data_IF_982944667806
#
_entry.id   IF_982944667806
#
_cell.length_a   1.000
_cell.length_b   1.000
_cell.length_c   1.000
_cell.angle_alpha   90.00
_cell.angle_beta   90.00
_cell.angle_gamma   90.00
#
_symmetry.space_group_name_H-M   'P 1'
#
loop_
_entity.id
_entity.type
_entity.pdbx_description
1 polymer ?
#
# COMPACT_ATOMS: atom_id res chain seq x y z
N UNK A 1 18.63 -13.47 -10.40
CA UNK A 1 18.35 -13.15 -9.51
C UNK A 1 18.29 -11.73 -8.60
N UNK A 2 17.06 -11.48 -8.56
CA UNK A 2 17.05 -9.67 -7.59
C UNK A 2 17.64 -10.22 -6.14
N UNK A 3 18.39 -8.84 -5.70
CA UNK A 3 19.26 -8.65 -4.36
C UNK A 3 17.87 -7.95 -3.45
N UNK A 4 18.21 -7.87 -2.29
CA UNK A 4 17.88 -7.06 -1.03
C UNK A 4 17.43 -5.66 -1.92
N UNK A 5 18.72 -4.92 -2.49
CA UNK A 5 18.77 -3.81 -2.93
C UNK A 5 18.16 -3.36 -4.25
N UNK A 6 17.92 -4.00 -4.73
CA UNK A 6 17.05 -4.17 -6.41
C UNK A 6 15.44 -4.10 -5.80
N UNK A 7 14.94 -4.87 -4.98
CA UNK A 7 13.70 -5.40 -4.43
C UNK A 7 13.44 -4.02 -3.98
N UNK A 8 13.79 -3.36 -2.90
CA UNK A 8 13.75 -1.97 -2.32
C UNK A 8 14.01 -0.68 -3.06
N UNK A 9 15.08 -0.65 -4.33
CA UNK A 9 14.21 0.42 -5.64
C UNK A 9 13.23 0.30 -6.05
N UNK A 10 12.96 -1.39 -6.32
CA UNK A 10 11.54 -1.68 -7.14
C UNK A 10 10.43 -1.37 -6.69
N UNK A 11 10.43 -1.21 -5.39
CA UNK A 11 9.20 -0.74 -4.85
C UNK A 11 8.84 0.51 -3.94
N UNK A 12 10.32 1.25 -4.18
CA UNK A 12 10.35 2.58 -4.05
C UNK A 12 9.56 3.14 -4.94
N UNK A 13 10.54 2.99 -6.87
CA UNK A 13 9.68 3.37 -7.50
C UNK A 13 8.50 2.95 -7.99
N UNK A 14 7.58 2.23 -7.43
CA UNK A 14 6.50 1.69 -7.28
C UNK A 14 5.12 2.83 -6.80
N UNK A 15 6.30 3.17 -5.32
CA UNK A 15 5.93 4.15 -4.38
C UNK A 15 5.44 5.44 -5.19
N UNK A 16 6.64 5.92 -5.67
CA UNK A 16 7.04 7.71 -6.63
C UNK A 16 5.84 6.98 -8.34
N UNK A 17 5.94 6.64 -8.76
CA UNK A 17 4.87 6.12 -9.78
C UNK A 17 3.72 6.21 -9.47
N UNK A 18 3.05 5.59 -8.33
CA UNK A 18 1.69 5.85 -7.69
C UNK A 18 1.71 7.39 -7.56
N UNK A 19 2.54 7.73 -6.77
CA UNK A 19 1.79 9.41 -6.51
C UNK A 19 1.92 10.02 -7.93
N UNK A 20 2.98 9.72 -8.79
CA UNK A 20 2.62 10.68 -10.38
C UNK A 20 1.37 10.41 -10.88
N UNK A 21 0.75 8.78 -11.01
CA UNK A 21 -0.37 8.98 -11.19
C UNK A 21 -1.49 9.35 -10.69
N UNK A 22 -1.51 9.53 -9.31
CA UNK A 22 -2.15 10.60 -8.44
C UNK A 22 -2.72 11.78 -9.11
N UNK A 23 -1.17 12.28 -8.55
CA UNK A 23 -1.44 13.69 -9.33
C UNK A 23 -1.55 14.45 -10.72
N UNK A 24 -1.42 13.26 -11.23
CA UNK A 24 -1.75 13.43 -12.87
C UNK A 24 -3.10 13.14 -13.17
N UNK A 25 -4.03 12.41 -12.23
CA UNK A 25 -5.31 11.96 -12.33
C UNK A 25 -6.12 13.17 -11.27
N UNK A 26 -5.29 14.13 -10.16
CA UNK A 26 -5.95 15.10 -9.74
C UNK A 26 -6.03 16.03 -10.59
N UNK A 27 -4.79 16.36 -11.45
CA UNK A 27 -4.72 17.78 -12.38
C UNK A 27 -5.93 17.59 -13.32
N UNK A 28 -6.49 16.63 -13.65
CA UNK A 28 -7.54 16.44 -14.76
C UNK A 28 -8.58 16.23 -14.01
N UNK A 29 -8.87 16.18 -13.26
CA UNK A 29 -10.51 15.75 -12.80
C UNK A 29 -10.80 17.32 -11.33
N UNK A 30 -11.87 17.73 -11.97
CA UNK A 30 -12.01 18.87 -10.71
C UNK A 30 -12.80 18.60 -9.56
N UNK A 31 -13.03 19.00 -8.66
CA UNK A 31 -13.70 18.66 -7.06
C UNK A 31 -14.86 18.00 -7.31
N UNK A 32 -15.85 18.25 -8.51
CA UNK A 32 -17.31 17.43 -8.39
C UNK A 32 -16.95 16.50 -8.61
N UNK A 33 -16.24 16.29 -10.52
CA UNK A 33 -16.32 14.77 -10.57
C UNK A 33 -15.06 13.78 -9.90
N UNK A 34 -14.32 14.72 -9.13
CA UNK A 34 -13.88 13.89 -7.82
C UNK A 34 -14.50 13.16 -6.96
N UNK A 35 -15.97 13.14 -6.84
CA UNK A 35 -16.30 12.33 -5.39
C UNK A 35 -17.73 12.07 -6.36
N UNK A 36 -18.04 11.79 -7.65
CA UNK A 36 -18.89 11.18 -8.46
C UNK A 36 -18.71 9.53 -8.49
N UNK A 37 -19.72 8.87 -8.30
CA UNK A 37 -19.67 7.19 -8.29
C UNK A 37 -20.03 6.77 -9.80
N UNK A 38 -19.23 6.11 -10.12
CA UNK A 38 -19.74 5.61 -11.60
C UNK A 38 -20.69 5.34 -11.79
N UNK A 39 -20.63 3.92 -10.32
CA UNK A 39 -22.02 3.08 -9.95
C UNK A 39 -22.71 2.76 -8.77
N UNK A 40 -23.38 2.82 -8.51
CA UNK A 40 -24.10 2.52 -6.71
C UNK A 40 -22.91 1.71 -6.08
N UNK A 41 -22.77 0.75 -6.54
CA UNK A 41 -22.17 -0.55 -6.14
C UNK A 41 -20.39 -0.16 -6.13
N UNK A 42 -19.94 1.11 -6.95
CA UNK A 42 -18.37 1.09 -7.05
C UNK A 42 -18.03 2.81 -6.12
N UNK A 43 -16.69 2.96 -5.72
CA UNK A 43 -16.41 3.64 -5.35
C UNK A 43 -15.72 5.08 -6.28
N UNK A 44 -16.20 6.00 -5.62
CA UNK A 44 -15.40 7.87 -6.26
C UNK A 44 -14.05 7.59 -6.27
N UNK A 45 -13.30 8.34 -7.14
CA UNK A 45 -11.87 8.57 -7.04
C UNK A 45 -11.67 9.33 -5.23
N UNK A 46 -12.55 9.61 -4.78
CA UNK A 46 -12.01 10.01 -3.56
C UNK A 46 -12.54 9.22 -2.12
N UNK A 47 -12.70 8.00 -2.60
CA UNK A 47 -13.31 6.99 -1.61
C UNK A 47 -11.94 6.05 -2.07
N UNK A 48 -11.67 5.88 -3.20
CA UNK A 48 -10.42 5.39 -3.66
C UNK A 48 -8.90 5.75 -3.15
N UNK A 49 -8.71 7.54 -2.94
CA UNK A 49 -7.99 7.66 -2.73
C UNK A 49 -7.80 7.69 -1.27
N UNK A 50 -8.79 8.09 -0.24
CA UNK A 50 -9.12 8.02 1.21
C UNK A 50 -8.39 6.38 1.39
N UNK A 51 -9.39 5.18 0.83
CA UNK A 51 -9.16 4.18 1.50
C UNK A 51 -7.52 3.87 1.66
N UNK A 52 -6.84 4.32 0.44
CA UNK A 52 -5.19 3.99 0.50
C UNK A 52 -4.74 4.56 1.56
N UNK A 53 -5.43 6.18 1.87
CA UNK A 53 -4.92 7.16 3.45
C UNK A 53 -5.18 6.34 4.34
N UNK A 54 -6.00 5.88 4.65
CA UNK A 54 -6.86 5.27 6.04
C UNK A 54 -5.94 3.99 5.97
N UNK A 55 -5.50 3.22 4.88
CA UNK A 55 -4.89 2.09 5.10
C UNK A 55 -3.41 2.49 5.48
N UNK A 56 -2.72 3.03 4.76
CA UNK A 56 -1.21 3.86 4.97
C UNK A 56 -1.42 3.82 6.52
N UNK A 57 -2.07 4.92 6.97
CA UNK A 57 -2.10 5.70 8.27
C UNK A 57 -2.47 4.56 9.28
N UNK A 58 -2.78 3.57 8.95
CA UNK A 58 -3.11 1.95 10.27
C UNK A 58 -2.10 0.99 10.17
N UNK A 59 -1.19 0.83 8.78
CA UNK A 59 -0.13 0.56 8.69
C UNK A 59 1.64 0.74 9.29
N UNK A 60 1.50 2.00 9.50
CA UNK A 60 2.72 2.76 9.64
C UNK A 60 3.28 2.59 10.69
N UNK A 61 2.52 2.91 11.71
CA UNK A 61 2.77 2.98 13.24
C UNK A 61 3.38 1.34 13.13
N UNK A 62 2.64 0.80 12.94
CA UNK A 62 3.05 -1.31 12.93
C UNK A 62 4.05 -1.22 12.05
N UNK A 63 4.31 -0.80 11.06
CA UNK A 63 5.49 -1.11 10.18
C UNK A 63 7.23 -0.38 10.98
N UNK A 64 6.90 0.99 11.89
CA UNK A 64 7.60 1.66 12.39
C UNK A 64 7.91 0.76 13.44
N UNK A 65 7.05 0.11 14.79
CA UNK A 65 7.30 -0.48 15.80
C UNK A 65 8.04 -1.61 15.48
N UNK A 66 7.46 -2.39 14.48
CA UNK A 66 8.62 -3.56 13.44
C UNK A 66 9.93 -3.58 13.39
N UNK A 67 10.03 -2.42 12.96
CA UNK A 67 12.22 -1.98 12.24
C UNK A 67 12.06 -1.59 13.64
N UNK A 68 11.71 -0.71 14.96
CA UNK A 68 12.41 -0.23 16.03
C UNK A 68 12.48 -1.68 17.01
N UNK A 69 11.55 -2.30 17.12
CA UNK A 69 11.90 -3.56 17.79
C UNK A 69 12.94 -4.49 17.23
N UNK A 70 12.96 -4.70 16.34
CA UNK A 70 13.48 -5.76 15.57
C UNK A 70 15.43 -5.19 15.94
N UNK A 71 16.32 -5.79 17.03
CA UNK A 71 17.35 -5.47 16.95
C UNK A 71 18.46 -6.25 16.15
N UNK A 72 17.96 -7.38 15.70
CA UNK A 72 18.69 -8.38 14.61
C UNK A 72 18.94 -7.39 13.17
N UNK A 73 20.65 -6.64 13.21
CA UNK A 73 20.94 -6.16 12.37
C UNK A 73 21.94 -8.05 11.86
N UNK A 74 20.99 -8.22 10.74
CA UNK A 74 21.65 -9.56 9.92
C UNK A 74 22.56 -8.13 8.35
N UNK A 75 23.33 -9.25 8.26
CA UNK A 75 24.10 -9.07 6.92
C UNK A 75 23.09 -9.18 5.49
N UNK A 76 21.56 -8.68 5.54
CA UNK A 76 20.70 -8.64 4.91
C UNK A 76 21.07 -8.73 3.46
N UNK A 77 22.40 -7.63 3.45
CA UNK A 77 22.72 -7.14 1.95
C UNK A 77 23.22 -8.40 0.39
N UNK A 78 23.22 -9.75 1.47
CA UNK A 78 23.11 -10.93 0.66
C UNK A 78 22.19 -11.51 0.16
N UNK A 79 21.12 -11.55 0.48
CA UNK A 79 19.64 -12.30 0.55
C UNK A 79 18.76 -11.50 0.07
N UNK A 80 18.10 -12.16 -1.00
CA UNK A 80 16.85 -11.41 -1.19
C UNK A 80 15.67 -11.63 -0.39
N UNK A 81 14.79 -10.50 -0.17
CA UNK A 81 13.58 -10.94 -0.11
C UNK A 81 12.54 -11.90 -0.50
N UNK A 82 12.26 -12.95 0.43
CA UNK A 82 11.09 -13.52 0.18
C UNK A 82 10.15 -13.85 0.71
N UNK A 83 8.67 -14.02 0.11
CA UNK A 83 7.76 -13.65 0.43
C UNK A 83 7.12 -15.49 1.22
N UNK A 84 6.75 -15.58 2.26
CA UNK A 84 5.80 -16.84 2.58
C UNK A 84 4.81 -17.20 2.05
N UNK A 85 4.23 -18.69 2.24
CA UNK A 85 3.43 -18.70 1.37
C UNK A 85 2.08 -17.77 1.96
N UNK A 86 1.62 -17.83 3.05
CA UNK A 86 0.51 -16.20 3.41
C UNK A 86 1.00 -15.14 2.80
N UNK A 87 2.13 -14.45 2.62
CA UNK A 87 2.30 -13.42 1.93
C UNK A 87 2.19 -13.71 0.18
N UNK A 88 2.57 -14.81 -0.35
CA UNK A 88 2.39 -15.16 -2.19
C UNK A 88 0.64 -15.47 -1.97
N UNK A 89 0.01 -15.94 -1.10
CA UNK A 89 -1.45 -15.89 -1.50
C UNK A 89 -1.93 -14.64 -1.20
N UNK A 90 -1.37 -13.99 -0.25
CA UNK A 90 -2.10 -12.34 0.33
C UNK A 90 -1.96 -11.36 -1.32
N UNK A 91 -1.07 -11.82 -1.44
CA UNK A 91 0.01 -10.58 -3.12
C UNK A 91 -0.83 -11.26 -4.12
N UNK A 92 -1.43 -12.54 -4.36
CA UNK A 92 -2.50 -13.07 -5.52
C UNK A 92 -3.58 -12.57 -5.37
N UNK A 93 -4.21 -12.43 -3.71
CA UNK A 93 -5.66 -11.94 -3.58
C UNK A 93 -5.40 -10.46 -4.01
N UNK A 94 -4.62 -9.47 -3.46
CA UNK A 94 -4.64 -8.21 -3.84
C UNK A 94 -4.07 -7.29 -4.65
N UNK A 95 -2.97 -7.88 -5.31
CA UNK A 95 -2.49 -7.24 -6.92
C UNK A 95 -3.18 -7.66 -7.95
N UNK A 96 -2.89 -7.23 -9.16
CA UNK A 96 -3.74 -6.72 -10.23
C UNK A 96 -4.58 -8.22 -10.61
N UNK A 97 -5.62 -7.91 -10.29
CA UNK A 97 -6.54 -9.21 -10.78
C UNK A 97 -6.06 -10.03 -11.99
N UNK A 98 -6.05 -11.09 -11.77
CA UNK A 98 -5.70 -12.22 -13.07
C UNK A 98 -7.02 -12.07 -13.91
N UNK A 99 -7.00 -11.91 -15.02
CA UNK A 99 -7.89 -12.41 -16.03
C UNK A 99 -8.06 -13.40 -16.67
N UNK A 100 -9.18 -14.39 -16.36
CA UNK A 100 -8.99 -15.41 -17.50
C UNK A 100 -10.26 -15.42 -18.20
N UNK A 101 -9.43 -15.19 -19.57
CA UNK A 101 -11.01 -14.34 -20.42
C UNK A 101 -11.27 -12.72 -20.40
N UNK A 102 -12.39 -12.46 -20.18
CA UNK A 102 -12.93 -11.72 -20.16
C UNK A 102 -13.39 -11.22 -18.22
N UNK A 103 -13.09 -12.45 -17.30
CA UNK A 103 -13.50 -12.37 -16.19
C UNK A 103 -12.25 -12.36 -15.08
N UNK A 104 -12.74 -11.10 -14.19
CA UNK A 104 -11.65 -11.06 -13.15
C UNK A 104 -11.90 -11.77 -11.90
N UNK A 105 -10.90 -12.83 -11.45
CA UNK A 105 -10.79 -13.68 -10.75
C UNK A 105 -9.95 -12.79 -9.38
N UNK A 106 -10.80 -13.47 -8.08
CA UNK A 106 -10.08 -12.97 -6.92
C UNK A 106 -10.74 -11.54 -6.53
N UNK A 107 -11.50 -11.27 -6.55
CA UNK A 107 -12.20 -9.75 -6.03
C UNK A 107 -12.49 -9.62 -4.91
N UNK A 108 -11.59 -9.63 -3.55
CA UNK A 108 -11.74 -9.62 -2.31
C UNK A 108 -12.67 -8.23 -2.12
N UNK A 109 -13.63 -8.64 -1.36
CA UNK A 109 -14.34 -7.36 -0.59
C UNK A 109 -13.68 -6.35 0.78
N UNK A 110 -13.47 -5.12 0.42
CA UNK A 110 -13.04 -4.63 1.50
C UNK A 110 -14.20 -4.71 2.61
N UNK A 111 -13.43 -4.71 4.05
CA UNK A 111 -14.19 -5.19 5.46
C UNK A 111 -14.67 -3.70 5.70
N UNK A 112 -15.55 -3.90 6.22
CA UNK A 112 -16.60 -2.37 6.86
C UNK A 112 -15.29 -1.46 7.04
N UNK A 113 -14.12 -2.00 8.01
CA UNK A 113 -13.65 -0.94 8.45
C UNK A 113 -12.66 -0.41 7.88
N UNK A 114 -12.56 -0.31 6.48
CA UNK A 114 -11.90 -0.09 5.49
C UNK A 114 -12.49 0.78 4.50
N UNK A 115 -13.33 0.58 4.64
CA UNK A 115 -14.73 1.65 3.62
C UNK A 115 -14.67 2.98 4.10
N UNK A 116 -14.32 4.13 3.54
CA UNK A 116 -14.11 5.01 3.92
C UNK A 116 -15.33 5.87 4.12
N UNK A 117 -15.26 6.60 5.46
CA UNK A 117 -17.12 7.16 5.65
C UNK A 117 -16.46 8.53 6.22
N UNK A 118 -15.47 9.16 5.95
CA UNK A 118 -15.57 10.68 6.23
C UNK A 118 -14.67 11.27 4.58
N UNK A 119 -15.04 12.03 3.76
CA UNK A 119 -14.07 12.27 3.22
C UNK A 119 -13.77 13.79 3.29
N UNK A 120 -11.98 13.90 3.00
CA UNK A 120 -11.89 15.18 3.15
C UNK A 120 -11.72 15.47 1.67
N UNK A 121 -11.68 16.98 1.22
CA UNK A 121 -11.42 18.14 0.36
C UNK A 121 -10.47 17.12 -0.48
N UNK A 122 -10.57 17.02 -1.91
CA UNK A 122 -9.96 16.77 -3.17
C UNK A 122 -8.31 16.82 -2.62
N UNK A 123 -7.67 18.27 -2.94
CA UNK A 123 -6.31 18.81 -2.84
C UNK A 123 -6.04 18.39 -1.23
N UNK A 124 -6.64 18.04 0.08
CA UNK A 124 -6.15 17.46 1.58
C UNK A 124 -5.70 16.06 1.11
N UNK A 125 -6.61 15.26 0.01
CA UNK A 125 -6.82 14.19 0.58
C UNK A 125 -5.37 13.74 -0.69
N UNK A 126 -5.24 14.29 -1.69
CA UNK A 126 -3.77 14.21 -2.18
C UNK A 126 -2.64 14.98 -1.52
N UNK A 127 -2.85 15.83 -1.09
CA UNK A 127 -1.53 16.37 -0.14
C UNK A 127 -1.20 15.30 0.99
N UNK A 128 -2.37 14.39 1.76
CA UNK A 128 -2.11 13.53 2.50
C UNK A 128 -1.64 12.28 1.49
N UNK A 129 -2.18 11.47 0.64
CA UNK A 129 -1.57 10.49 0.38
C UNK A 129 0.05 10.87 -0.07
N UNK A 130 0.61 12.31 -0.73
CA UNK A 130 1.76 12.74 -0.70
C UNK A 130 2.66 12.30 1.09
N UNK A 131 2.18 12.85 2.03
CA UNK A 131 3.07 12.61 2.81
C UNK A 131 3.16 11.26 3.42
N UNK A 132 1.93 10.51 3.15
CA UNK A 132 2.43 9.38 3.70
C UNK A 132 2.86 8.07 2.71
N UNK A 133 3.17 8.22 0.92
CA UNK A 133 3.99 8.19 0.65
C UNK A 133 5.26 8.69 0.72
N UNK A 134 6.01 10.10 1.30
CA UNK A 134 6.96 9.99 1.86
C UNK A 134 7.37 9.11 2.89
N UNK A 135 6.69 9.34 3.70
CA UNK A 135 6.96 8.51 5.27
C UNK A 135 7.22 6.76 4.88
N UNK A 136 6.19 6.12 4.15
CA UNK A 136 6.72 4.76 3.56
C UNK A 136 8.34 4.57 2.91
N UNK A 137 8.36 5.58 2.20
CA UNK A 137 9.80 5.69 1.49
C UNK A 137 10.49 5.54 2.13
N UNK A 138 10.87 6.61 3.42
CA UNK A 138 11.84 6.83 4.02
C UNK A 138 11.34 5.35 5.47
N UNK A 139 10.60 4.73 5.65
CA UNK A 139 10.60 3.54 6.20
C UNK A 139 11.41 2.23 5.52
N UNK A 140 11.00 2.80 4.18
CA UNK A 140 11.63 1.41 3.28
C UNK A 140 12.91 1.87 3.36
N UNK A 141 13.80 2.48 3.04
CA UNK A 141 14.95 3.03 2.78
C UNK A 141 15.81 2.59 4.04
N UNK A 142 14.93 3.11 5.21
CA UNK A 142 15.66 2.72 6.86
C UNK A 142 15.85 1.26 6.61
N UNK A 143 14.91 0.45 6.29
CA UNK A 143 15.19 -0.84 6.72
C UNK A 143 16.07 -1.94 5.20
N UNK A 144 16.92 -1.05 4.69
CA UNK A 144 17.52 -1.65 3.85
C UNK A 144 18.41 -2.96 4.57
N UNK A 145 18.70 -2.87 5.37
CA UNK A 145 19.84 -3.51 6.23
C UNK A 145 19.63 -4.91 6.91
N UNK A 146 17.89 -4.79 7.20
CA UNK A 146 16.98 -5.34 8.09
C UNK A 146 16.61 -6.91 7.34
N UNK A 147 16.36 -7.51 7.54
CA UNK A 147 15.62 -9.44 7.08
C UNK A 147 14.12 -8.87 7.06
N UNK A 148 13.49 -8.28 6.45
CA UNK A 148 12.34 -7.83 6.20
C UNK A 148 11.53 -9.47 6.11
N UNK A 149 12.34 -10.17 5.53
CA UNK A 149 11.63 -11.77 5.79
C UNK A 149 11.26 -11.95 6.83
N UNK A 150 11.99 -12.03 7.99
CA UNK A 150 11.49 -12.04 9.18
C UNK A 150 10.93 -11.40 10.04
N UNK A 151 10.59 -10.55 9.57
CA UNK A 151 10.20 -9.67 10.46
C UNK A 151 8.20 -9.50 10.06
N UNK A 152 7.28 -9.67 11.55
CA UNK A 152 6.12 -10.03 11.23
C UNK A 152 5.24 -9.03 11.48
N UNK A 153 4.60 -8.36 10.55
CA UNK A 153 3.67 -7.57 11.76
C UNK A 153 1.95 -8.23 11.50
N UNK A 154 1.20 -8.33 12.61
CA UNK A 154 0.04 -8.61 13.03
C UNK A 154 -1.16 -7.14 11.72
N UNK A 155 -1.84 -8.03 11.42
CA UNK A 155 -2.35 -7.10 10.17
C UNK A 155 -3.28 -6.32 11.19
N UNK A 156 -3.36 -4.76 10.96
CA UNK A 156 -4.54 -3.95 11.87
C UNK A 156 -5.89 -4.46 11.91
N UNK A 157 -6.13 -5.48 10.73
CA UNK A 157 -7.42 -5.37 9.97
C UNK A 157 -7.77 -7.04 10.67
N UNK A 158 -8.85 -7.38 11.59
CA UNK A 158 -9.36 -9.00 11.72
C UNK A 158 -8.24 -9.40 12.77
N UNK A 159 -7.21 -8.60 13.37
CA UNK A 159 -6.30 -9.48 14.60
C UNK A 159 -6.27 -10.38 14.61
N UNK A 160 -5.84 -11.63 13.56
CA UNK A 160 -4.77 -12.62 14.22
C UNK A 160 -3.88 -12.24 12.90
N UNK A 161 -2.31 -13.05 13.45
CA UNK A 161 -1.63 -13.46 12.73
C UNK A 161 -1.61 -14.96 12.06
#
# INVERSE_FOLDING_TARGET
>A
MANAHSQITEIIAGLHAAEQRLIALAARTDAENWTIRDRPDSWSIAECVEHLNMTSRAFIPLIRSALENDQSRSDATRHSFKRDTAGFMLSAMVGPLRKIGQTRIGRVKTTAEFEPKDLIPKNASVADFSKLQTVLIHLIRGSERRPLSDIKIVSPFGGKL
#
